data_IF_395821350851
#
_entry.id   IF_395821350851
#
_cell.length_a   1.000
_cell.length_b   1.000
_cell.length_c   1.000
_cell.angle_alpha   90.00
_cell.angle_beta   90.00
_cell.angle_gamma   90.00
#
_symmetry.space_group_name_H-M   'P 1'
#
loop_
_entity.id
_entity.type
_entity.pdbx_description
1 polymer ?
#
# COMPACT_ATOMS: atom_id res chain seq x y z
N UNK A 1 -18.54 -21.34 -41.02
CA UNK A 1 -19.22 -20.88 -39.68
C UNK A 1 -18.06 -20.93 -38.77
N UNK A 2 -17.47 -21.55 -38.35
CA UNK A 2 -16.44 -21.69 -37.16
C UNK A 2 -14.91 -20.68 -37.59
N UNK A 3 -14.33 -20.18 -38.84
CA UNK A 3 -13.60 -19.47 -38.80
C UNK A 3 -13.86 -18.34 -37.78
N UNK A 4 -15.19 -17.63 -38.47
CA UNK A 4 -15.39 -16.06 -37.75
C UNK A 4 -15.15 -16.84 -35.95
N UNK A 5 -16.04 -17.54 -35.65
CA UNK A 5 -15.76 -17.95 -34.41
C UNK A 5 -14.10 -17.91 -33.60
N UNK A 6 -13.26 -18.38 -34.48
CA UNK A 6 -12.34 -18.61 -34.20
C UNK A 6 -11.52 -17.25 -34.44
N UNK A 7 -11.68 -16.54 -35.00
CA UNK A 7 -11.16 -14.78 -34.66
C UNK A 7 -11.74 -13.97 -33.85
N UNK A 8 -13.30 -14.26 -33.54
CA UNK A 8 -13.71 -13.29 -32.62
C UNK A 8 -12.98 -13.85 -31.21
N UNK A 9 -12.73 -15.00 -30.63
CA UNK A 9 -12.16 -15.92 -29.34
C UNK A 9 -10.76 -15.18 -29.42
N UNK A 10 -10.00 -14.79 -30.86
CA UNK A 10 -8.84 -14.66 -30.22
C UNK A 10 -8.49 -12.87 -30.11
N UNK A 11 -9.38 -12.51 -30.76
CA UNK A 11 -9.76 -11.10 -30.59
C UNK A 11 -9.89 -10.64 -28.71
N UNK A 12 -10.72 -11.62 -28.45
CA UNK A 12 -11.22 -11.00 -26.92
C UNK A 12 -10.33 -11.62 -26.11
N UNK A 13 -9.73 -12.70 -26.30
CA UNK A 13 -8.09 -13.13 -25.69
C UNK A 13 -7.11 -11.84 -25.57
N UNK A 14 -6.74 -10.99 -26.93
CA UNK A 14 -6.11 -9.90 -27.08
C UNK A 14 -6.74 -9.09 -26.09
N UNK A 15 -7.90 -9.11 -26.08
CA UNK A 15 -8.55 -7.32 -25.00
C UNK A 15 -8.34 -7.96 -23.64
N UNK A 16 -8.68 -8.91 -23.44
CA UNK A 16 -8.40 -9.24 -21.78
C UNK A 16 -6.84 -8.86 -21.72
N UNK A 17 -5.60 -9.02 -22.28
CA UNK A 17 -3.91 -8.97 -22.13
C UNK A 17 -4.52 -7.46 -21.96
N UNK A 18 -5.01 -6.83 -23.14
CA UNK A 18 -4.31 -5.18 -22.51
C UNK A 18 -5.08 -4.63 -21.61
N UNK A 19 -6.02 -5.28 -20.86
CA UNK A 19 -6.92 -5.15 -19.52
C UNK A 19 -5.75 -4.72 -18.24
N UNK A 20 -5.53 -3.69 -18.11
CA UNK A 20 -4.51 -3.72 -16.59
C UNK A 20 -5.39 -4.10 -15.38
N UNK A 21 -4.69 -5.29 -14.60
CA UNK A 21 -4.95 -5.88 -13.89
C UNK A 21 -4.53 -4.60 -12.53
N UNK A 22 -5.40 -4.20 -12.07
CA UNK A 22 -5.92 -3.03 -10.89
C UNK A 22 -5.74 -3.79 -10.19
N UNK A 23 -4.64 -3.28 -9.07
CA UNK A 23 -4.23 -4.68 -7.45
C UNK A 23 -4.89 -3.47 -7.24
N UNK A 24 -5.89 -3.57 -6.15
CA UNK A 24 -6.36 -2.82 -5.24
C UNK A 24 -5.32 -2.34 -3.95
N UNK A 25 -5.00 -1.62 -3.82
CA UNK A 25 -3.87 -0.96 -2.85
C UNK A 25 -4.46 -1.95 -1.31
N UNK A 26 -3.67 -3.09 -1.32
CA UNK A 26 -3.70 -4.09 -0.14
C UNK A 26 -2.87 -3.86 0.98
N UNK A 27 -3.02 -4.13 2.55
CA UNK A 27 -2.16 -3.80 3.28
C UNK A 27 -1.15 -5.37 3.41
N UNK A 28 -0.12 -5.63 3.90
CA UNK A 28 0.75 -6.40 4.15
C UNK A 28 -0.29 -7.75 4.59
N UNK A 29 -0.82 -7.47 5.53
CA UNK A 29 -1.90 -8.39 6.41
C UNK A 29 -3.11 -8.81 5.57
N UNK A 30 -2.90 -7.92 3.88
CA UNK A 30 -4.70 -8.59 3.03
C UNK A 30 -5.71 -7.74 3.35
N UNK A 31 -5.46 -6.99 4.40
CA UNK A 31 -6.70 -5.74 5.00
C UNK A 31 -6.97 -5.07 3.71
N UNK A 32 -8.56 -4.26 3.67
CA UNK A 32 -8.29 -3.28 3.15
C UNK A 32 -7.59 -2.08 3.51
N UNK A 33 -7.04 -1.02 3.26
CA UNK A 33 -7.18 0.46 4.03
C UNK A 33 -7.69 0.53 4.38
N UNK A 34 -7.68 1.40 5.79
CA UNK A 34 -8.86 1.89 6.91
C UNK A 34 -8.61 3.60 6.26
N UNK A 35 -9.73 4.64 5.92
CA UNK A 35 -9.75 6.03 5.90
C UNK A 35 -9.55 6.92 7.13
N UNK A 36 -7.99 6.57 7.37
CA UNK A 36 -8.04 8.03 8.09
C UNK A 36 -8.67 8.78 8.48
N UNK A 37 -9.80 9.10 9.75
CA UNK A 37 -10.66 10.38 10.48
C UNK A 37 -9.44 11.26 10.74
N UNK A 38 -8.56 11.29 11.28
CA UNK A 38 -7.48 12.21 11.31
C UNK A 38 -5.74 11.77 11.18
N UNK A 39 -5.61 13.12 10.92
CA UNK A 39 -3.97 12.86 10.08
C UNK A 39 -2.89 12.38 11.39
N UNK A 40 -2.44 10.93 11.23
CA UNK A 40 -1.28 11.12 12.11
C UNK A 40 -0.52 11.37 12.68
N UNK A 41 -0.10 11.88 13.53
CA UNK A 41 0.86 12.75 14.10
C UNK A 41 2.59 12.03 13.99
N UNK A 42 2.98 10.49 14.42
CA UNK A 42 3.99 10.22 14.01
C UNK A 42 4.41 10.14 12.32
N UNK A 43 3.38 8.97 12.01
CA UNK A 43 3.33 9.04 10.40
C UNK A 43 2.12 9.84 9.95
N UNK A 44 2.77 11.04 9.02
CA UNK A 44 1.73 11.81 8.29
C UNK A 44 1.46 11.37 6.78
N UNK A 45 -0.24 10.56 7.19
CA UNK A 45 -0.68 10.02 5.42
C UNK A 45 -1.95 10.59 5.56
N UNK A 46 -2.17 11.50 4.78
CA UNK A 46 -3.61 12.13 3.92
C UNK A 46 -4.33 10.96 3.25
N UNK A 47 -5.60 10.72 3.64
CA UNK A 47 -6.03 9.21 3.03
C UNK A 47 -6.55 8.20 3.99
N UNK A 48 -5.77 7.38 3.07
CA UNK A 48 -5.75 5.59 3.31
C UNK A 48 -4.86 5.22 3.80
N UNK A 49 -4.72 4.22 4.99
CA UNK A 49 -3.78 3.65 5.85
C UNK A 49 -4.37 2.23 6.01
N UNK A 50 -2.68 1.34 6.15
CA UNK A 50 -3.08 0.22 6.75
C UNK A 50 -2.45 0.24 8.27
N UNK A 51 -2.75 1.23 8.98
CA UNK A 51 -2.52 0.93 10.25
C UNK A 51 -3.97 2.03 11.22
N UNK A 52 -4.64 1.65 12.10
CA UNK A 52 -5.16 2.50 12.53
C UNK A 52 -4.10 3.62 13.67
N UNK A 53 -5.07 4.58 14.42
CA UNK A 53 -4.72 5.59 15.20
C UNK A 53 -4.27 4.95 16.38
N UNK A 54 -4.32 3.88 16.94
CA UNK A 54 -3.84 3.06 18.09
C UNK A 54 -2.49 1.69 17.40
N UNK A 55 -2.26 2.01 16.32
CA UNK A 55 -1.21 1.22 15.71
C UNK A 55 0.08 2.09 15.56
N UNK A 56 -0.28 3.65 15.29
CA UNK A 56 0.75 4.70 15.29
C UNK A 56 1.12 4.72 16.69
N UNK A 57 0.04 4.88 17.69
CA UNK A 57 0.56 5.50 18.75
C UNK A 57 1.72 3.99 19.35
N UNK A 58 0.87 2.67 19.32
CA UNK A 58 2.09 1.76 19.32
C UNK A 58 3.51 2.13 18.74
N UNK A 59 3.21 2.38 16.95
CA UNK A 59 4.61 2.49 16.46
C UNK A 59 5.69 3.80 17.30
N UNK A 60 4.86 4.85 17.59
CA UNK A 60 5.10 5.86 17.90
C UNK A 60 6.31 5.48 19.55
N UNK A 61 5.37 4.92 20.46
CA UNK A 61 6.29 4.29 21.16
C UNK A 61 7.36 3.71 21.32
N UNK A 62 7.05 2.69 20.32
CA UNK A 62 8.75 1.63 19.52
C UNK A 62 9.54 2.52 19.39
N UNK A 63 9.79 3.36 18.51
CA UNK A 63 10.48 4.21 18.22
C UNK A 63 10.91 5.30 19.02
N UNK A 64 10.03 5.64 20.37
CA UNK A 64 10.88 6.13 21.45
C UNK A 64 11.46 5.40 21.89
N UNK A 65 11.30 4.10 22.49
CA UNK A 65 11.80 3.09 22.81
C UNK A 65 13.31 2.51 22.20
N UNK A 66 13.48 2.61 21.32
CA UNK A 66 14.92 2.52 20.51
C UNK A 66 16.20 3.30 20.85
N UNK A 67 15.61 4.67 21.52
CA UNK A 67 16.24 5.63 22.40
C UNK A 67 17.76 6.08 20.93
N UNK A 68 17.43 6.31 19.91
CA UNK A 68 17.94 6.89 19.10
C UNK A 68 18.45 7.93 19.25
N UNK A 69 20.10 8.28 19.49
CA UNK A 69 20.23 9.20 19.65
C UNK A 69 21.03 10.06 18.77
N UNK A 70 21.42 9.70 17.31
CA UNK A 70 21.59 10.47 16.11
C UNK A 70 19.84 10.75 15.27
N UNK A 71 20.24 11.98 15.21
CA UNK A 71 18.91 12.27 14.26
C UNK A 71 18.70 12.11 13.21
N UNK A 72 20.12 11.69 12.11
CA UNK A 72 19.56 10.91 11.01
C UNK A 72 19.03 9.87 10.65
N UNK A 73 19.59 8.65 11.69
CA UNK A 73 19.30 7.32 11.93
C UNK A 73 17.99 7.46 12.68
N UNK A 74 17.50 8.07 13.30
CA UNK A 74 16.14 8.61 13.53
C UNK A 74 14.98 8.93 12.39
N UNK A 75 15.68 10.21 11.60
CA UNK A 75 14.48 10.37 11.00
C UNK A 75 14.70 8.88 9.41
N UNK A 76 15.87 8.73 9.16
CA UNK A 76 15.64 7.29 8.31
C UNK A 76 14.82 6.15 8.69
N UNK A 77 14.95 5.65 10.31
CA UNK A 77 14.03 4.55 10.74
C UNK A 77 12.52 4.68 11.15
N UNK A 78 12.40 6.23 11.16
CA UNK A 78 11.23 6.43 10.73
C UNK A 78 10.36 6.78 9.82
N UNK A 79 10.96 6.98 9.00
CA UNK A 79 10.89 6.84 7.44
C UNK A 79 10.54 5.42 6.81
N UNK A 80 11.26 4.05 7.31
CA UNK A 80 10.91 3.17 7.28
C UNK A 80 9.69 2.40 7.90
N UNK A 81 9.54 2.98 9.02
CA UNK A 81 8.61 2.40 10.24
C UNK A 81 7.02 2.80 9.52
N UNK A 82 7.20 3.87 9.28
CA UNK A 82 6.07 4.43 8.27
C UNK A 82 5.84 3.77 6.85
N UNK A 83 7.02 3.43 5.68
CA UNK A 83 7.00 2.80 4.54
C UNK A 83 6.82 1.14 4.95
N UNK A 84 6.52 0.69 5.56
CA UNK A 84 6.14 -0.85 6.55
C UNK A 84 4.77 -0.82 6.02
N UNK A 85 3.94 0.16 6.60
CA UNK A 85 2.56 0.57 6.99
C UNK A 85 1.72 0.99 5.87
N UNK A 86 2.40 1.67 4.70
CA UNK A 86 1.62 1.86 3.66
C UNK A 86 1.22 0.79 2.97
N UNK A 87 0.21 1.29 2.34
CA UNK A 87 -0.84 -0.12 1.30
C UNK A 87 0.14 0.18 0.29
N UNK A 88 0.47 -1.17 -0.10
CA UNK A 88 1.61 -1.53 -1.26
C UNK A 88 0.70 -1.48 -2.42
N UNK A 89 0.94 -0.27 -2.95
CA UNK A 89 0.76 -0.04 -4.71
C UNK A 89 1.38 -1.25 -5.17
N UNK A 90 1.21 -2.26 -5.76
CA UNK A 90 2.56 -3.41 -6.46
C UNK A 90 2.33 -2.29 -7.59
N UNK A 91 3.56 -1.23 -8.02
CA UNK A 91 3.37 -0.59 -9.25
C UNK A 91 3.33 -1.26 -10.23
N UNK A 92 2.54 -0.34 -11.10
CA UNK A 92 2.26 -0.73 -12.16
C UNK A 92 3.24 -1.01 -13.08
N UNK A 93 2.72 -2.60 -13.89
CA UNK A 93 3.83 -2.79 -14.88
C UNK A 93 2.61 -3.66 -16.12
#
# INVERSE_FOLDING_TARGET
MGSSYFLIILLLNFLQLLYPSVSLPLCTDSRAPLPQKTPLTFCPYNGTSCCSSSDNKQLKNQFDAMNISDSGCASLVKSILCAIKTPHEREKM
#
